data_IF_645374803307
#
_entry.id   IF_645374803307
#
_cell.length_a   1.000
_cell.length_b   1.000
_cell.length_c   1.000
_cell.angle_alpha   90.00
_cell.angle_beta   90.00
_cell.angle_gamma   90.00
#
_symmetry.space_group_name_H-M   'P 1'
#
loop_
_entity.id
_entity.type
_entity.pdbx_description
1 polymer ?
#
# COMPACT_ATOMS: atom_id res chain seq x y z
N UNK A 1 19.13 13.24 -44.13
CA UNK A 1 19.94 12.58 -42.82
C UNK A 1 18.85 13.23 -41.24
N UNK A 2 18.32 12.62 -41.10
CA UNK A 2 17.65 13.07 -39.62
C UNK A 2 18.36 12.73 -38.78
N UNK A 3 18.61 13.19 -37.39
CA UNK A 3 19.15 12.80 -35.97
C UNK A 3 18.22 12.46 -35.23
N UNK A 4 18.18 11.05 -34.90
CA UNK A 4 17.41 10.49 -33.68
C UNK A 4 17.61 10.73 -32.48
N UNK A 5 17.18 11.74 -31.60
CA UNK A 5 17.22 11.86 -30.51
C UNK A 5 16.89 10.77 -29.67
N UNK A 6 17.93 10.13 -28.65
CA UNK A 6 17.58 9.41 -27.55
C UNK A 6 17.29 9.80 -26.44
N UNK A 7 16.25 9.47 -26.21
CA UNK A 7 15.61 10.38 -24.79
C UNK A 7 15.95 9.21 -23.58
N UNK A 8 17.07 9.46 -22.76
CA UNK A 8 17.24 8.62 -21.56
C UNK A 8 16.46 8.80 -20.63
N UNK A 9 15.38 7.59 -20.63
CA UNK A 9 14.30 7.41 -19.53
C UNK A 9 15.78 7.39 -18.17
N UNK A 10 15.54 8.29 -17.39
CA UNK A 10 16.51 8.09 -15.99
C UNK A 10 15.48 7.81 -15.02
N UNK A 11 15.19 6.44 -14.37
CA UNK A 11 14.32 5.35 -13.75
C UNK A 11 14.88 6.46 -12.55
N UNK A 12 13.99 7.23 -11.90
CA UNK A 12 14.50 7.93 -10.59
C UNK A 12 14.56 6.91 -9.50
N UNK A 13 15.65 6.68 -9.27
CA UNK A 13 16.28 5.87 -7.96
C UNK A 13 15.30 6.46 -6.62
N UNK A 14 14.74 6.19 -6.34
CA UNK A 14 13.96 6.43 -5.00
C UNK A 14 15.01 6.18 -3.91
N UNK A 15 15.30 7.26 -3.13
CA UNK A 15 16.54 7.26 -2.12
C UNK A 15 16.04 6.49 -1.03
N UNK A 16 16.87 5.65 -0.48
CA UNK A 16 16.39 4.61 0.90
C UNK A 16 15.60 5.22 1.61
N UNK A 17 14.21 5.36 2.16
CA UNK A 17 13.47 6.30 3.19
C UNK A 17 14.19 5.58 4.48
N UNK A 18 15.02 6.39 4.99
CA UNK A 18 15.40 5.68 6.32
C UNK A 18 14.31 5.55 7.24
N UNK A 19 14.73 4.89 8.31
CA UNK A 19 13.51 4.26 8.97
C UNK A 19 13.77 5.52 10.32
N UNK A 20 12.42 6.60 10.02
CA UNK A 20 12.47 7.39 11.17
C UNK A 20 11.75 6.67 12.47
N UNK A 21 12.42 6.49 13.60
CA UNK A 21 12.17 6.53 14.55
C UNK A 21 11.19 7.57 15.32
N UNK A 22 10.17 7.30 15.70
CA UNK A 22 9.19 8.03 16.33
C UNK A 22 8.64 7.98 18.10
N UNK A 23 9.83 8.74 18.47
CA UNK A 23 9.81 7.95 19.68
C UNK A 23 9.65 9.48 20.71
N UNK A 24 9.50 10.64 20.28
CA UNK A 24 8.84 11.79 20.85
C UNK A 24 8.33 12.34 20.03
N UNK A 25 6.89 13.74 20.94
CA UNK A 25 6.14 14.36 19.80
C UNK A 25 6.42 15.04 18.52
N UNK A 26 7.77 15.81 18.55
CA UNK A 26 8.05 16.91 17.66
C UNK A 26 8.63 15.96 16.34
N UNK A 27 8.79 14.72 16.56
CA UNK A 27 9.15 13.50 15.77
C UNK A 27 7.76 12.97 14.97
N UNK A 28 6.73 12.89 15.60
CA UNK A 28 5.84 12.26 15.31
C UNK A 28 4.98 13.31 14.44
N UNK A 29 4.78 15.09 14.90
CA UNK A 29 4.19 15.88 13.90
C UNK A 29 4.92 16.38 12.63
N UNK A 30 6.21 15.99 13.20
CA UNK A 30 6.67 16.09 11.78
C UNK A 30 6.49 14.88 10.66
N UNK A 31 6.47 13.90 10.89
CA UNK A 31 5.99 12.52 10.49
C UNK A 31 4.42 12.93 10.46
N UNK A 32 3.73 13.16 10.55
CA UNK A 32 2.01 13.53 9.95
C UNK A 32 2.04 14.39 9.77
N UNK A 33 2.83 15.39 8.84
CA UNK A 33 3.13 16.59 8.37
C UNK A 33 3.71 15.94 6.55
N UNK A 34 4.46 15.28 6.29
CA UNK A 34 4.82 14.78 5.83
C UNK A 34 3.67 13.23 5.32
N UNK A 35 3.69 12.21 6.00
CA UNK A 35 2.27 11.56 5.94
C UNK A 35 0.91 12.39 5.27
N UNK A 36 0.75 13.54 5.32
CA UNK A 36 -0.48 14.13 4.83
C UNK A 36 -0.02 14.70 3.35
N UNK A 37 0.67 15.58 3.22
CA UNK A 37 1.55 15.82 2.00
C UNK A 37 1.36 14.43 1.23
N UNK A 38 2.06 13.23 1.56
CA UNK A 38 1.96 12.50 0.52
C UNK A 38 0.35 12.11 0.27
N UNK A 39 -0.20 12.19 1.09
CA UNK A 39 -1.73 11.82 1.18
C UNK A 39 -2.95 13.20 0.03
N UNK A 40 -2.25 13.90 0.53
CA UNK A 40 -2.82 15.34 -1.03
C UNK A 40 -2.38 15.08 -2.12
N UNK A 41 -1.03 13.98 -2.13
CA UNK A 41 -0.86 14.15 -3.44
C UNK A 41 -1.45 12.53 -4.02
N UNK A 42 -1.37 11.69 -3.23
CA UNK A 42 -2.26 10.15 -3.33
C UNK A 42 -3.77 10.75 -3.86
N UNK A 43 -4.46 11.56 -3.16
CA UNK A 43 -5.62 12.03 -3.60
C UNK A 43 -5.95 12.44 -4.87
N UNK A 44 -5.28 12.97 -5.49
CA UNK A 44 -4.97 13.14 -6.93
C UNK A 44 -4.98 12.30 -7.89
N UNK A 45 -4.50 11.47 -7.59
CA UNK A 45 -4.04 9.93 -8.60
C UNK A 45 -5.39 9.44 -9.49
N UNK A 46 -5.60 8.93 -10.26
CA UNK A 46 -6.42 7.99 -11.58
C UNK A 46 -5.87 6.65 -10.49
N UNK A 47 -7.65 6.00 -11.20
CA UNK A 47 -7.63 4.79 -10.95
C UNK A 47 -6.67 3.90 -11.67
N UNK A 48 -5.99 4.44 -12.51
CA UNK A 48 -5.06 3.35 -13.43
C UNK A 48 -3.70 3.18 -12.37
N UNK A 49 -3.62 4.28 -11.93
CA UNK A 49 -2.39 4.53 -11.17
C UNK A 49 -2.42 4.12 -9.72
N UNK A 50 -3.81 3.99 -8.96
CA UNK A 50 -3.86 3.24 -7.78
C UNK A 50 -3.92 2.12 -8.06
N UNK A 51 -4.51 1.40 -9.28
CA UNK A 51 -3.71 -0.01 -9.51
C UNK A 51 -3.02 -0.58 -9.75
N UNK A 52 -2.18 0.16 -10.41
CA UNK A 52 -0.86 -0.31 -10.66
C UNK A 52 0.24 -0.56 -9.14
N UNK A 53 -0.10 0.58 -8.06
CA UNK A 53 0.27 0.74 -6.76
C UNK A 53 -0.74 -0.41 -5.86
N UNK A 54 -1.73 -0.47 -6.15
CA UNK A 54 -1.81 -2.03 -5.31
C UNK A 54 -1.44 -3.26 -6.18
N UNK A 55 -1.44 -3.73 -7.70
CA UNK A 55 -0.54 -4.78 -7.73
C UNK A 55 0.91 -4.85 -7.38
N UNK A 56 2.04 -3.47 -7.96
CA UNK A 56 3.13 -3.63 -7.09
C UNK A 56 3.00 -3.86 -5.81
N UNK A 57 2.64 -3.36 -4.86
CA UNK A 57 2.45 -3.96 -3.27
C UNK A 57 2.04 -5.22 -3.11
N UNK A 58 1.31 -5.69 -3.57
CA UNK A 58 0.71 -7.05 -3.46
C UNK A 58 1.79 -8.07 -4.24
N UNK A 59 2.49 -7.84 -5.33
CA UNK A 59 3.45 -8.48 -5.80
C UNK A 59 4.34 -8.59 -5.03
N UNK A 60 5.16 -7.27 -4.05
CA UNK A 60 6.04 -7.49 -3.34
C UNK A 60 5.84 -8.08 -2.00
N UNK A 61 4.72 -7.63 -1.83
CA UNK A 61 4.15 -8.63 -0.14
C UNK A 61 4.60 -10.07 -0.21
N UNK A 62 3.75 -10.69 -1.94
CA UNK A 62 3.76 -12.20 -2.01
C UNK A 62 5.19 -12.36 -2.08
N UNK A 63 5.89 -11.64 -3.14
CA UNK A 63 7.10 -12.58 -3.05
C UNK A 63 8.55 -12.61 -1.90
N UNK A 64 7.89 -11.76 -0.40
CA UNK A 64 8.35 -11.51 0.63
C UNK A 64 7.73 -12.09 1.76
N UNK A 65 6.81 -13.09 1.21
CA UNK A 65 5.80 -13.81 2.27
C UNK A 65 6.64 -14.64 2.90
N UNK A 66 7.43 -15.82 2.43
CA UNK A 66 8.24 -16.61 3.56
C UNK A 66 9.33 -15.89 4.25
N UNK A 67 10.14 -14.48 4.03
CA UNK A 67 10.76 -14.21 4.72
C UNK A 67 10.66 -13.71 5.86
N UNK A 68 9.07 -12.78 5.60
CA UNK A 68 8.43 -12.13 6.79
C UNK A 68 8.16 -13.06 7.65
N UNK A 69 7.46 -14.00 7.18
CA UNK A 69 6.83 -15.23 8.11
C UNK A 69 8.18 -15.85 9.06
N UNK A 70 8.73 -15.89 8.69
CA UNK A 70 10.23 -16.51 9.29
C UNK A 70 10.64 -15.63 10.70
N UNK A 71 10.85 -13.93 9.91
CA UNK A 71 11.20 -13.32 11.15
C UNK A 71 9.79 -12.83 12.50
N UNK A 72 8.94 -12.89 11.42
CA UNK A 72 7.35 -12.94 12.62
C UNK A 72 7.25 -13.75 13.79
N UNK A 73 7.67 -15.15 13.32
CA UNK A 73 8.01 -16.22 14.25
C UNK A 73 9.08 -15.96 14.96
N UNK A 74 10.35 -15.78 14.33
CA UNK A 74 11.46 -14.94 15.04
C UNK A 74 11.79 -14.33 15.91
N UNK A 75 11.03 -12.70 15.62
CA UNK A 75 10.66 -11.72 16.27
C UNK A 75 9.72 -11.86 17.98
N UNK A 76 8.59 -12.73 17.85
CA UNK A 76 7.40 -12.99 18.12
C UNK A 76 7.16 -14.14 19.57
N UNK A 77 7.74 -15.41 18.76
CA UNK A 77 7.85 -16.38 19.39
C UNK A 77 6.72 -16.97 18.80
N UNK A 78 5.60 -16.47 18.26
CA UNK A 78 4.16 -16.90 17.94
C UNK A 78 3.65 -17.69 16.47
N UNK A 79 3.24 -18.37 16.94
CA UNK A 79 2.60 -19.26 15.71
C UNK A 79 3.60 -20.34 14.92
N UNK A 80 3.56 -20.22 13.57
CA UNK A 80 4.62 -21.28 13.23
C UNK A 80 4.67 -20.62 11.85
N UNK A 81 5.90 -20.68 11.20
CA UNK A 81 6.00 -20.23 10.30
C UNK A 81 5.16 -20.66 8.90
N UNK A 82 4.72 -21.94 9.11
CA UNK A 82 3.73 -22.14 7.46
C UNK A 82 2.72 -21.27 7.34
N UNK A 83 1.92 -21.41 8.58
CA UNK A 83 0.81 -21.15 8.80
C UNK A 83 0.32 -19.35 8.39
N UNK A 84 2.22 -18.81 8.85
CA UNK A 84 2.02 -17.08 8.26
C UNK A 84 2.58 -16.93 6.87
N UNK A 85 3.01 -18.19 6.42
CA UNK A 85 3.89 -18.01 4.72
C UNK A 85 1.66 -17.73 4.79
N UNK A 86 0.76 -19.12 4.36
CA UNK A 86 -0.36 -18.75 4.19
C UNK A 86 -1.34 -17.57 4.33
N UNK A 87 -1.13 -17.13 5.53
CA UNK A 87 -1.67 -15.81 6.08
C UNK A 87 -1.10 -14.68 5.26
N UNK A 88 -0.03 -14.60 5.14
CA UNK A 88 0.74 -13.44 3.95
C UNK A 88 0.48 -13.33 2.56
N UNK A 89 0.29 -14.78 2.54
CA UNK A 89 -0.02 -14.60 0.64
C UNK A 89 -1.87 -14.48 0.63
N UNK A 90 -2.53 -14.80 1.60
CA UNK A 90 -3.81 -14.42 1.35
C UNK A 90 -3.95 -12.78 1.18
N UNK A 91 -3.56 -12.06 2.93
CA UNK A 91 -3.25 -10.70 2.36
C UNK A 91 -2.91 -10.22 1.09
N UNK A 92 -1.99 -10.78 0.54
CA UNK A 92 -1.15 -9.77 -0.59
C UNK A 92 -2.21 -10.55 -1.90
N UNK A 93 -2.06 -11.97 -2.12
CA UNK A 93 -2.26 -12.24 -3.44
C UNK A 93 -4.52 -12.85 -3.58
N UNK A 94 -4.80 -13.01 -2.66
CA UNK A 94 -6.47 -13.48 -2.67
C UNK A 94 -7.20 -12.25 -2.52
N UNK A 95 -6.37 -11.34 -2.00
CA UNK A 95 -7.30 -9.58 -1.40
C UNK A 95 -6.57 -8.90 -2.42
N UNK A 96 -5.96 -8.83 -3.32
CA UNK A 96 -5.57 -8.33 -4.60
C UNK A 96 -6.11 -9.10 -6.04
N UNK A 97 -6.50 -10.43 -5.87
CA UNK A 97 -7.07 -10.75 -7.04
C UNK A 97 -8.82 -10.78 -6.71
N UNK A 98 -9.25 -10.11 -5.32
CA UNK A 98 -10.29 -10.02 -5.21
C UNK A 98 -10.69 -9.00 -5.26
N UNK A 99 -10.18 -7.87 -5.06
CA UNK A 99 -10.45 -6.11 -5.50
C UNK A 99 -9.76 -5.95 -6.40
N UNK A 100 -9.01 -5.93 -7.59
CA UNK A 100 -8.32 -5.61 -8.43
C UNK A 100 -8.67 -5.09 -9.54
N UNK A 101 -10.22 -5.19 -9.67
CA UNK A 101 -10.87 -4.59 -10.32
C UNK A 101 -11.93 -3.83 -9.96
N UNK A 102 -12.20 -3.41 -8.30
CA UNK A 102 -12.90 -2.89 -7.84
C UNK A 102 -12.63 -1.39 -8.32
N UNK A 103 -13.56 -0.66 -8.31
CA UNK A 103 -13.40 1.30 -8.81
C UNK A 103 -13.60 2.36 -7.27
N UNK A 104 -12.03 2.77 -7.17
CA UNK A 104 -12.05 3.42 -5.71
C UNK A 104 -11.57 5.06 -5.94
N UNK A 105 -12.06 5.72 -7.16
CA UNK A 105 -11.75 7.03 -7.56
C UNK A 105 -12.73 7.28 -8.62
N UNK A 106 -13.15 8.77 -8.41
CA UNK A 106 -14.33 9.13 -8.36
C UNK A 106 -15.45 8.66 -8.91
N UNK A 107 -16.64 8.87 -9.47
CA UNK A 107 -18.26 8.22 -9.55
C UNK A 107 -18.23 6.88 -9.88
N UNK A 108 -18.41 5.91 -8.59
CA UNK A 108 -18.46 4.21 -8.69
C UNK A 108 -20.05 4.13 -9.12
N UNK A 109 -20.70 4.71 -9.07
CA UNK A 109 -22.20 4.69 -9.35
C UNK A 109 -22.93 5.97 -9.68
N UNK A 110 -24.28 5.43 -10.46
CA UNK A 110 -25.16 6.85 -10.61
C UNK A 110 -26.52 6.41 -10.85
N UNK A 111 -27.47 6.68 -10.53
CA UNK A 111 -28.82 6.80 -10.45
C UNK A 111 -29.52 8.05 -10.85
N UNK A 112 -30.10 7.47 -12.29
CA UNK A 112 -30.24 8.47 -12.56
C UNK A 112 -32.10 9.20 -12.51
N UNK A 113 -32.61 7.92 -11.81
CA UNK A 113 -34.13 7.91 -11.40
C UNK A 113 -34.33 8.68 -10.42
N UNK A 114 -32.96 8.31 -9.40
CA UNK A 114 -32.97 9.55 -8.02
C UNK A 114 -32.36 10.24 -8.46
N UNK A 115 -31.41 10.92 -9.24
CA UNK A 115 -30.81 12.01 -9.35
C UNK A 115 -29.54 12.08 -8.63
N UNK A 116 -29.28 10.50 -7.66
CA UNK A 116 -27.99 10.06 -6.56
C UNK A 116 -26.49 9.28 -7.58
N UNK A 117 -25.50 10.07 -6.93
CA UNK A 117 -24.48 8.75 -7.25
C UNK A 117 -23.84 9.13 -6.01
N UNK A 118 -22.78 8.14 -6.13
CA UNK A 118 -21.71 7.51 -5.18
C UNK A 118 -20.61 7.72 -5.74
N UNK A 119 -19.41 8.23 -5.09
CA UNK A 119 -18.27 8.99 -5.27
C UNK A 119 -17.12 8.50 -4.55
N UNK A 120 -16.57 8.18 -4.68
CA UNK A 120 -14.80 7.52 -3.62
C UNK A 120 -14.58 8.32 -3.49
N UNK A 121 -13.74 8.93 -2.37
CA UNK A 121 -12.86 9.68 -1.96
C UNK A 121 -12.36 8.97 -0.99
N UNK A 122 -10.63 9.01 -1.02
CA UNK A 122 -9.70 8.86 -0.20
C UNK A 122 -10.37 8.94 1.13
N UNK A 123 -9.75 8.11 2.15
CA UNK A 123 -10.33 8.33 3.28
C UNK A 123 -9.15 9.37 4.37
N UNK A 124 -8.28 9.58 3.86
CA UNK A 124 -7.20 10.19 3.98
C UNK A 124 -6.04 9.21 5.13
N UNK A 125 -5.43 9.81 6.07
CA UNK A 125 -4.38 9.20 6.51
C UNK A 125 -4.87 8.45 7.48
N UNK A 126 -4.60 6.90 7.79
CA UNK A 126 -5.02 5.58 8.69
C UNK A 126 -3.75 5.61 9.54
N UNK A 127 -3.90 5.69 10.77
CA UNK A 127 -3.14 5.15 11.86
C UNK A 127 -3.48 3.46 12.10
N UNK A 128 -2.64 2.72 12.16
CA UNK A 128 -2.81 1.34 12.26
C UNK A 128 -2.16 0.47 13.63
N UNK A 129 -2.37 0.04 14.74
CA UNK A 129 -1.87 -0.87 15.59
C UNK A 129 -1.89 -1.83 14.73
N UNK A 130 -0.30 -2.67 15.04
CA UNK A 130 -0.56 -3.83 14.31
C UNK A 130 -0.14 -4.94 15.42
N UNK A 131 -1.00 -5.74 15.81
CA UNK A 131 -0.93 -6.90 16.58
C UNK A 131 0.57 -8.07 16.37
N UNK A 132 1.08 -8.39 17.74
CA UNK A 132 1.71 -8.78 17.59
C UNK A 132 1.92 -10.43 17.19
N UNK A 133 0.08 -11.16 17.65
CA UNK A 133 0.13 -12.35 16.55
C UNK A 133 0.14 -12.61 15.21
N UNK A 134 -0.01 -11.44 14.69
CA UNK A 134 -0.16 -11.65 12.90
C UNK A 134 0.47 -9.66 12.66
N UNK A 135 1.56 -10.14 13.14
CA UNK A 135 2.46 -8.65 12.77
C UNK A 135 2.79 -7.99 11.04
N UNK A 136 2.84 -9.70 9.98
CA UNK A 136 3.14 -8.95 8.54
C UNK A 136 1.74 -9.06 7.67
N UNK A 137 0.91 -10.15 8.09
CA UNK A 137 -0.18 -10.23 7.40
C UNK A 137 -0.99 -9.04 7.68
N UNK A 138 -0.91 -8.54 8.65
CA UNK A 138 -2.23 -7.14 9.43
C UNK A 138 -1.39 -6.24 8.09
N UNK A 139 -0.14 -5.93 8.26
CA UNK A 139 0.41 -4.67 8.15
C UNK A 139 0.36 -4.61 6.18
N UNK A 140 0.41 -6.08 5.61
CA UNK A 140 0.11 -6.01 4.19
C UNK A 140 -1.45 -6.18 3.91
N UNK A 141 -2.39 -6.78 4.13
CA UNK A 141 -3.80 -6.53 4.51
C UNK A 141 -4.16 -4.78 4.29
#
# INVERSE_FOLDING_TARGET
>A
MAKKQIVSNKTAESAPVSPLIVDNVDALKARMAEVRAAQQEFATFTQEQVDKIFQAAAIAANQMRIPLAKMAVEETGMGVVEDKVIKNNYAAEYIYNAYKNTKTCDIIEEDKAFGTMKVAEPIGVVAAVIPTTNPTSTAIF
#
